data_IF_488007230540
#
_entry.id   IF_488007230540
#
_cell.length_a   1.000
_cell.length_b   1.000
_cell.length_c   1.000
_cell.angle_alpha   90.00
_cell.angle_beta   90.00
_cell.angle_gamma   90.00
#
_symmetry.space_group_name_H-M   'P 1'
#
loop_
_entity.id
_entity.type
_entity.pdbx_description
1 polymer ?
#
# COMPACT_ATOMS: atom_id res chain seq x y z
N UNK A 1 -20.94 8.86 1.82
CA UNK A 1 -19.92 7.91 2.24
C UNK A 1 -18.67 8.29 1.65
N UNK A 2 -17.70 8.46 2.73
CA UNK A 2 -16.49 8.21 2.63
C UNK A 2 -15.65 7.14 1.42
N UNK A 3 -14.64 7.48 0.82
CA UNK A 3 -14.54 6.52 0.04
C UNK A 3 -12.93 6.20 0.82
N UNK A 4 -12.27 5.19 0.68
CA UNK A 4 -10.92 5.10 0.27
C UNK A 4 -10.02 5.53 -0.42
N UNK A 5 -9.29 6.23 0.05
CA UNK A 5 -8.55 6.95 -1.09
C UNK A 5 -6.99 6.51 -0.86
N UNK A 6 -6.40 6.45 -1.61
CA UNK A 6 -4.81 6.27 -1.82
C UNK A 6 -4.03 7.29 -2.37
N UNK A 7 -3.11 7.71 -1.81
CA UNK A 7 -2.09 8.96 -1.89
C UNK A 7 -0.76 8.54 -2.12
N UNK A 8 -0.19 8.87 -3.32
CA UNK A 8 1.12 8.43 -3.40
C UNK A 8 1.89 9.59 -3.38
N UNK A 9 2.94 9.51 -2.43
CA UNK A 9 4.28 10.64 -3.16
C UNK A 9 5.38 10.04 -2.93
N UNK A 10 6.26 11.08 -4.04
CA UNK A 10 7.64 10.37 -4.16
C UNK A 10 8.79 11.11 -3.50
N UNK A 11 9.53 10.21 -2.81
CA UNK A 11 10.90 10.77 -1.92
C UNK A 11 11.34 12.01 -2.30
N UNK A 12 11.72 13.14 -1.85
CA UNK A 12 12.33 14.15 -2.35
C UNK A 12 10.88 15.78 -2.44
N UNK A 13 9.66 15.14 -2.80
CA UNK A 13 8.82 15.60 -3.32
C UNK A 13 8.01 15.89 -2.18
N UNK A 14 7.56 16.78 -1.96
CA UNK A 14 6.38 17.67 -1.09
C UNK A 14 5.16 17.21 -1.50
N UNK A 15 4.66 17.54 -2.94
CA UNK A 15 3.14 16.75 -3.11
C UNK A 15 2.77 15.86 -2.74
N UNK A 16 1.71 15.60 -2.57
CA UNK A 16 0.56 13.91 -2.35
C UNK A 16 -0.17 13.82 -3.63
N UNK A 17 0.08 12.82 -4.59
CA UNK A 17 -0.72 12.69 -5.86
C UNK A 17 -1.55 11.57 -5.48
N UNK A 18 -2.79 12.06 -5.48
CA UNK A 18 -4.46 11.15 -5.24
C UNK A 18 -4.62 10.03 -6.52
N UNK A 19 -4.75 8.89 -5.91
CA UNK A 19 -4.67 7.73 -6.73
C UNK A 19 -6.02 7.82 -7.17
N UNK A 20 -6.94 8.19 -7.86
CA UNK A 20 -8.40 8.63 -8.72
C UNK A 20 -8.71 7.25 -8.86
N UNK A 21 -8.10 6.13 -9.76
CA UNK A 21 -8.46 5.43 -10.34
C UNK A 21 -7.92 3.98 -9.83
N UNK A 22 -8.49 2.79 -9.63
CA UNK A 22 -7.87 1.58 -9.06
C UNK A 22 -6.89 1.05 -10.04
N UNK A 23 -6.42 1.31 -10.77
CA UNK A 23 -5.08 1.20 -11.97
C UNK A 23 -4.81 2.70 -12.02
N UNK A 24 -2.94 3.02 -12.01
CA UNK A 24 -2.59 3.85 -12.32
C UNK A 24 -1.00 3.76 -12.74
N UNK A 25 -0.50 3.90 -13.96
CA UNK A 25 0.99 3.98 -14.41
C UNK A 25 2.06 4.72 -13.41
N UNK A 26 3.26 4.49 -13.26
CA UNK A 26 3.85 5.60 -12.15
C UNK A 26 5.55 4.70 -12.97
N UNK A 27 6.24 5.60 -13.09
CA UNK A 27 7.50 6.08 -13.31
C UNK A 27 8.69 4.86 -12.48
N UNK A 28 9.61 4.25 -12.07
CA UNK A 28 10.25 3.90 -11.66
C UNK A 28 10.77 4.98 -10.77
N UNK A 29 10.65 4.24 -9.28
CA UNK A 29 11.07 5.36 -8.41
C UNK A 29 10.62 5.10 -6.81
N UNK A 30 11.49 5.92 -5.97
CA UNK A 30 11.23 5.36 -4.48
C UNK A 30 10.15 6.27 -4.11
N UNK A 31 8.88 5.45 -3.63
CA UNK A 31 7.30 6.20 -3.00
C UNK A 31 7.34 5.81 -1.90
N UNK A 32 6.20 6.41 -1.06
CA UNK A 32 5.36 5.81 -0.29
C UNK A 32 4.18 6.06 -0.66
N UNK A 33 3.15 5.06 -0.37
CA UNK A 33 1.59 5.49 -0.16
C UNK A 33 1.15 5.16 0.93
N UNK A 34 -0.03 6.24 1.18
CA UNK A 34 -0.96 6.50 2.50
C UNK A 34 -2.36 6.33 1.77
N UNK A 35 -2.72 5.10 2.93
CA UNK A 35 -4.32 5.11 2.62
C UNK A 35 -4.94 6.33 3.58
N UNK A 36 -6.12 6.54 3.14
CA UNK A 36 -7.42 7.42 4.01
C UNK A 36 -8.38 6.95 3.90
N UNK A 37 -8.29 5.89 4.76
CA UNK A 37 -9.88 4.86 5.35
C UNK A 37 -10.55 5.88 5.92
N UNK A 38 -12.33 5.62 5.60
CA UNK A 38 -13.17 6.58 6.00
C UNK A 38 -13.27 5.67 7.51
N UNK A 39 -12.89 4.87 8.48
CA UNK A 39 -12.52 4.46 10.08
C UNK A 39 -11.28 4.75 10.41
N UNK A 40 -11.63 5.90 11.46
CA UNK A 40 -10.49 6.13 12.32
C UNK A 40 -9.85 5.20 13.34
N UNK A 41 -8.75 5.34 14.12
CA UNK A 41 -8.33 4.46 15.22
C UNK A 41 -9.22 2.79 14.83
N UNK A 42 -8.99 2.75 13.54
CA UNK A 42 -9.31 1.60 13.64
C UNK A 42 -8.00 0.36 13.17
N UNK A 43 -8.20 -1.09 13.55
CA UNK A 43 -7.63 -2.05 13.40
C UNK A 43 -8.03 -2.40 11.62
N UNK A 44 -7.11 -2.75 11.00
CA UNK A 44 -7.07 -3.27 9.33
C UNK A 44 -5.89 -4.17 8.74
N UNK A 45 -6.36 -4.39 7.67
CA UNK A 45 -5.18 -5.62 7.66
C UNK A 45 -4.75 -4.88 5.88
N UNK A 46 -3.54 -4.88 5.94
CA UNK A 46 -2.69 -4.25 4.78
C UNK A 46 -2.05 -4.77 3.53
N UNK A 47 -2.69 -5.32 2.53
CA UNK A 47 -1.63 -6.25 1.95
C UNK A 47 -0.75 -5.84 0.45
N UNK A 48 0.12 -6.08 0.27
CA UNK A 48 1.03 -5.78 -0.81
C UNK A 48 1.08 -6.37 -1.97
N UNK A 49 1.06 -6.95 -2.90
CA UNK A 49 1.38 -7.93 -3.98
C UNK A 49 2.24 -7.01 -4.83
N UNK A 50 3.63 -7.87 -5.40
CA UNK A 50 4.15 -7.21 -6.36
C UNK A 50 4.26 -8.70 -7.45
N UNK A 51 4.08 -7.97 -9.21
CA UNK A 51 4.54 -9.66 -10.19
C UNK A 51 5.50 -8.82 -10.66
N UNK A 52 6.64 -9.01 -11.33
CA UNK A 52 7.83 -8.50 -11.86
C UNK A 52 7.22 -8.94 -13.41
N UNK A 53 7.70 -7.99 -13.98
CA UNK A 53 7.92 -7.95 -15.59
C UNK A 53 8.44 -8.61 -15.94
N UNK A 54 9.69 -9.31 -15.33
CA UNK A 54 11.17 -10.24 -15.80
C UNK A 54 10.51 -11.19 -16.41
N UNK A 55 10.46 -11.47 -18.08
CA UNK A 55 10.52 -12.98 -18.62
C UNK A 55 11.29 -14.08 -18.11
N UNK A 56 12.08 -14.07 -17.43
CA UNK A 56 13.11 -14.90 -16.97
C UNK A 56 12.36 -16.12 -15.75
N UNK A 57 12.03 -15.41 -14.95
CA UNK A 57 10.72 -15.97 -14.20
C UNK A 57 10.12 -14.74 -13.38
N UNK A 58 8.35 -15.23 -13.48
CA UNK A 58 7.55 -14.53 -12.64
C UNK A 58 7.98 -14.60 -11.54
N UNK A 59 8.47 -13.63 -10.77
CA UNK A 59 8.78 -13.44 -8.91
C UNK A 59 7.45 -13.04 -8.32
N UNK A 60 6.39 -13.42 -7.78
CA UNK A 60 5.47 -12.87 -7.19
C UNK A 60 5.88 -13.11 -5.67
N UNK A 61 5.51 -11.81 -5.03
CA UNK A 61 5.53 -11.82 -3.70
C UNK A 61 4.27 -10.71 -3.03
N UNK A 62 4.51 -11.31 -1.88
CA UNK A 62 3.11 -11.03 -0.91
C UNK A 62 3.69 -10.36 0.41
N UNK A 63 3.04 -9.48 0.79
CA UNK A 63 3.17 -9.03 2.10
C UNK A 63 1.77 -8.91 2.60
N UNK A 64 2.02 -9.08 3.49
CA UNK A 64 0.99 -8.60 4.57
C UNK A 64 1.14 -8.20 6.18
N UNK A 65 0.65 -6.86 6.58
CA UNK A 65 0.33 -6.86 7.85
C UNK A 65 -0.62 -6.07 8.24
N UNK A 66 -0.91 -6.04 9.64
CA UNK A 66 -2.04 -5.33 10.62
C UNK A 66 -1.34 -4.15 10.69
N UNK A 67 -2.61 -3.24 10.53
CA UNK A 67 -2.08 -1.55 11.20
C UNK A 67 -2.97 -1.05 11.90
N UNK A 68 -2.91 0.04 12.80
CA UNK A 68 -4.27 0.89 12.75
C UNK A 68 -4.23 2.55 12.25
N UNK A 69 -5.10 2.75 11.85
CA UNK A 69 -5.13 3.90 11.40
C UNK A 69 -5.38 4.76 12.22
N UNK A 70 -4.62 5.97 12.22
CA UNK A 70 -4.77 6.96 13.05
C UNK A 70 -6.05 8.31 13.00
N UNK A 71 -6.30 8.94 14.17
CA UNK A 71 -7.28 10.22 14.65
C UNK A 71 -7.95 10.62 13.02
N UNK A 72 -6.86 10.75 12.24
CA UNK A 72 -7.54 11.26 10.67
C UNK A 72 -8.26 9.86 9.88
N UNK A 73 -7.41 8.62 9.71
CA UNK A 73 -8.00 7.48 9.44
C UNK A 73 -6.84 7.41 8.10
N UNK A 74 -5.36 7.94 8.80
CA UNK A 74 -4.67 7.63 7.71
C UNK A 74 -3.74 6.82 8.48
N UNK A 75 -3.30 5.29 7.01
CA UNK A 75 -2.20 4.94 7.40
C UNK A 75 -1.14 4.52 6.38
N UNK A 76 0.10 4.43 6.86
CA UNK A 76 0.73 3.95 5.81
C UNK A 76 0.47 2.56 5.45
N UNK A 77 0.60 2.46 3.74
CA UNK A 77 0.55 1.31 3.25
C UNK A 77 1.78 0.77 2.54
N UNK A 78 2.52 1.55 2.09
CA UNK A 78 3.92 1.29 1.83
C UNK A 78 4.75 2.44 2.29
N UNK A 79 5.95 2.43 2.92
CA UNK A 79 6.52 2.88 3.58
C UNK A 79 7.87 3.38 2.51
N UNK A 80 8.86 4.31 2.22
CA UNK A 80 9.59 5.19 1.17
C UNK A 80 10.26 3.71 0.42
N UNK A 81 9.68 2.94 -0.39
CA UNK A 81 10.13 1.82 -1.42
C UNK A 81 10.70 2.32 -2.39
N UNK A 82 11.46 1.99 -3.01
CA UNK A 82 12.13 1.58 -4.32
C UNK A 82 10.84 0.94 -5.45
N UNK A 83 9.53 1.31 -5.71
CA UNK A 83 8.87 0.58 -6.86
C UNK A 83 9.34 0.34 -8.35
N UNK A 84 9.69 -0.83 -8.36
CA UNK A 84 10.55 -1.66 -9.59
C UNK A 84 9.34 -1.25 -10.54
N UNK A 85 9.54 -1.71 -12.30
CA UNK A 85 8.70 -2.01 -13.21
C UNK A 85 8.18 -3.24 -12.61
N UNK A 86 6.89 -3.27 -12.89
CA UNK A 86 6.10 -4.48 -12.65
C UNK A 86 4.45 -4.26 -11.96
N UNK A 87 3.60 -4.66 -11.45
CA UNK A 87 2.59 -4.91 -10.93
C UNK A 87 2.40 -5.22 -9.67
N UNK A 88 1.85 -3.47 -8.84
CA UNK A 88 1.66 -3.40 -7.77
C UNK A 88 0.50 -3.11 -7.65
N UNK A 89 0.10 -4.25 -6.49
CA UNK A 89 -1.38 -4.56 -6.20
C UNK A 89 -1.43 -4.06 -4.76
N UNK A 90 -2.66 -3.30 -4.31
CA UNK A 90 -2.80 -2.93 -2.97
C UNK A 90 -3.68 -3.14 -2.84
N UNK A 91 -4.38 -3.96 -1.73
CA UNK A 91 -5.55 -3.71 -0.65
C UNK A 91 -5.86 -3.34 0.75
N UNK A 92 -6.73 -3.17 1.23
CA UNK A 92 -6.90 -2.91 2.55
C UNK A 92 -8.34 -3.52 2.88
N UNK A 93 -8.49 -4.51 4.17
CA UNK A 93 -9.35 -5.06 4.55
C UNK A 93 -9.56 -5.01 5.91
N UNK A 94 -11.18 -4.56 6.04
CA UNK A 94 -11.41 -4.42 7.56
C UNK A 94 -10.95 -5.65 8.33
N UNK A 95 -10.33 -5.37 9.41
CA UNK A 95 -9.56 -6.64 10.49
C UNK A 95 -10.65 -8.20 10.57
N UNK A 96 -10.48 -9.16 9.48
CA UNK A 96 -11.36 -10.34 9.89
C UNK A 96 -10.06 -11.37 10.51
N UNK A 97 -10.08 -10.88 12.09
CA UNK A 97 -9.43 -11.67 12.96
C UNK A 97 -8.16 -12.06 12.77
N UNK A 98 -7.48 -11.21 13.61
CA UNK A 98 -5.96 -10.79 14.08
C UNK A 98 -5.87 -12.24 14.40
N UNK A 99 -4.89 -12.73 12.84
CA UNK A 99 -3.56 -13.59 13.24
C UNK A 99 -2.42 -12.92 13.11
N UNK A 100 -1.23 -12.14 13.26
CA UNK A 100 -0.16 -11.66 12.44
C UNK A 100 0.49 -12.54 12.14
N UNK A 101 0.88 -12.63 10.52
CA UNK A 101 1.59 -12.95 10.22
C UNK A 101 3.34 -13.15 10.81
N UNK A 102 3.53 -14.18 11.03
CA UNK A 102 4.53 -14.01 12.33
C UNK A 102 6.05 -13.20 11.36
N UNK A 103 6.53 -12.23 11.31
CA UNK A 103 7.62 -11.69 11.20
C UNK A 103 8.85 -13.12 11.62
N UNK A 104 9.63 -13.53 10.51
CA UNK A 104 11.36 -13.97 10.52
C UNK A 104 12.28 -13.50 10.37
N UNK A 105 13.03 -13.49 11.35
CA UNK A 105 14.08 -12.60 10.96
C UNK A 105 15.19 -13.00 9.73
#
# INVERSE_FOLDING_TARGET
MKKLEFLLQKEGDRAWLPLETPSVEILEGRYRVVGRIPHPNAEIEIRVFYTSCDEVSPQRQAQSRSARTNPEGLVVIIPYTRLKPGMWQLSCLPDPQSKPAQPWQ
#
